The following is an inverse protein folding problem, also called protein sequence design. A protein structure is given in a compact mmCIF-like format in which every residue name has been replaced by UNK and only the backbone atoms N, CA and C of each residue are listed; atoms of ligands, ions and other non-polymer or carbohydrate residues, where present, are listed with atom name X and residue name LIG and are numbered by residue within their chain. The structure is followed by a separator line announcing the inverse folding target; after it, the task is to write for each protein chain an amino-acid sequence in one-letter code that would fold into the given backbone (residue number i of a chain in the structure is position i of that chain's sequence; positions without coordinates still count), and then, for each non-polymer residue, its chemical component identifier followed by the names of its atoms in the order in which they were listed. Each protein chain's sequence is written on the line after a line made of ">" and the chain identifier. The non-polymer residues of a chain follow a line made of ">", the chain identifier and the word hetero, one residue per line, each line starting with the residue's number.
data_IF_581604103373
#
_entry.id   IF_581604103373
#
_cell.length_a   1.000
_cell.length_b   1.000
_cell.length_c   1.000
_cell.angle_alpha   90.00
_cell.angle_beta   90.00
_cell.angle_gamma   90.00
#
_symmetry.space_group_name_H-M   'P 1'
#
loop_
_entity.id
_entity.type
_entity.pdbx_description
1 polymer ?
#
# COMPACT_ATOMS: atom_id res chain seq x y z
N UNK A 1 8.66 -11.13 -24.78
CA UNK A 1 7.71 -10.83 -24.48
C UNK A 1 8.44 -9.33 -24.30
N UNK A 2 7.44 -7.82 -24.30
CA UNK A 2 7.78 -6.45 -23.74
C UNK A 2 7.23 -6.53 -22.82
N UNK A 3 7.66 -5.44 -21.82
CA UNK A 3 7.20 -4.68 -20.80
C UNK A 3 6.62 -2.91 -21.10
N UNK A 4 5.31 -2.84 -21.27
CA UNK A 4 4.70 -1.27 -21.42
C UNK A 4 5.57 -0.15 -20.04
N UNK A 5 5.98 0.39 -20.47
CA UNK A 5 6.48 1.27 -19.66
C UNK A 5 5.52 2.74 -19.13
N UNK A 6 4.52 2.64 -19.17
CA UNK A 6 4.01 4.23 -19.22
C UNK A 6 2.32 4.15 -19.23
N UNK A 7 2.00 2.02 -19.70
CA UNK A 7 0.44 2.10 -19.91
C UNK A 7 -0.98 2.02 -19.18
N UNK A 8 -0.29 2.63 -17.77
CA UNK A 8 -0.90 3.36 -16.50
C UNK A 8 -1.20 4.56 -16.74
N UNK A 9 -0.67 5.72 -17.52
CA UNK A 9 -0.51 6.59 -17.67
C UNK A 9 -1.57 7.37 -19.06
N UNK A 10 -2.32 8.35 -18.48
CA UNK A 10 -3.32 8.99 -19.60
C UNK A 10 -2.99 10.16 -20.37
N UNK A 11 -1.42 10.68 -20.15
CA UNK A 11 -0.99 11.86 -20.87
C UNK A 11 -1.28 11.52 -22.51
N UNK A 12 -0.87 12.40 -23.69
CA UNK A 12 -1.24 11.84 -24.54
C UNK A 12 -0.19 11.45 -25.32
N UNK A 13 1.17 12.15 -24.71
CA UNK A 13 2.41 11.53 -24.75
C UNK A 13 3.24 9.66 -24.33
N UNK A 14 2.06 9.50 -23.21
CA UNK A 14 2.39 7.78 -23.16
C UNK A 14 1.32 7.19 -23.66
N UNK A 15 0.33 7.39 -23.87
CA UNK A 15 -0.69 6.73 -24.66
C UNK A 15 -0.01 6.24 -26.29
N UNK A 16 0.54 7.75 -26.43
CA UNK A 16 1.52 7.63 -28.14
C UNK A 16 2.25 6.70 -27.84
N UNK A 17 3.44 7.06 -26.46
CA UNK A 17 4.54 5.67 -26.43
C UNK A 17 3.86 4.57 -26.57
N UNK A 18 2.88 4.40 -25.19
CA UNK A 18 2.69 2.89 -25.30
C UNK A 18 2.18 2.03 -26.67
N UNK A 19 1.31 2.63 -27.61
CA UNK A 19 1.09 2.60 -28.88
C UNK A 19 2.24 1.98 -29.67
N UNK A 20 3.19 2.90 -29.78
CA UNK A 20 4.52 3.16 -30.34
C UNK A 20 5.38 1.44 -29.78
N UNK A 21 5.39 1.63 -28.42
CA UNK A 21 6.00 -0.09 -27.97
C UNK A 21 5.38 -1.40 -29.00
N UNK A 22 3.85 -1.19 -28.77
CA UNK A 22 3.46 -2.35 -29.12
C UNK A 22 3.74 -2.91 -30.55
N UNK A 23 3.46 -1.38 -31.19
CA UNK A 23 3.45 -1.76 -33.00
C UNK A 23 5.11 -2.44 -32.68
N UNK A 24 6.11 -1.48 -32.32
CA UNK A 24 7.74 -2.37 -32.61
C UNK A 24 7.61 -3.40 -32.19
N UNK A 25 7.15 -4.26 -31.10
CA UNK A 25 6.88 -5.67 -30.56
C UNK A 25 6.70 -6.55 -31.51
N UNK A 26 5.20 -6.13 -31.72
CA UNK A 26 4.78 -6.92 -32.86
C UNK A 26 5.38 -7.00 -34.24
N UNK A 27 5.64 -6.41 -34.85
CA UNK A 27 6.74 -6.12 -36.55
C UNK A 27 7.58 -6.97 -35.99
N UNK A 28 8.84 -6.93 -34.66
CA UNK A 28 9.93 -7.55 -34.18
C UNK A 28 9.33 -8.95 -34.01
N UNK A 29 8.31 -9.33 -33.44
CA UNK A 29 7.50 -11.34 -33.98
C UNK A 29 7.60 -11.20 -35.19
N UNK A 30 6.70 -10.74 -35.50
CA UNK A 30 6.57 -11.05 -37.45
C UNK A 30 7.95 -11.20 -37.80
N UNK A 31 8.81 -10.28 -38.10
CA UNK A 31 10.25 -9.61 -38.76
C UNK A 31 10.98 -11.50 -38.15
N UNK A 32 11.29 -11.63 -36.65
CA UNK A 32 12.02 -13.23 -36.18
C UNK A 32 11.42 -14.35 -36.77
N UNK A 33 10.31 -14.10 -36.68
CA UNK A 33 9.18 -15.92 -37.10
C UNK A 33 9.50 -15.69 -38.66
N UNK A 34 9.29 -14.90 -39.49
CA UNK A 34 9.34 -14.72 -40.78
C UNK A 34 10.80 -14.86 -41.35
N UNK A 35 12.02 -14.45 -40.78
CA UNK A 35 13.14 -14.46 -41.21
C UNK A 35 14.02 -15.78 -40.48
N UNK A 36 13.84 -16.38 -39.36
CA UNK A 36 14.65 -17.46 -38.97
C UNK A 36 13.49 -18.42 -38.67
N UNK A 37 12.12 -18.99 -39.35
CA UNK A 37 11.31 -19.92 -39.24
C UNK A 37 10.83 -20.19 -37.92
N UNK A 38 11.62 -19.56 -36.60
CA UNK A 38 11.57 -20.01 -35.15
C UNK A 38 9.83 -20.08 -35.01
N UNK A 39 9.02 -19.97 -34.28
CA UNK A 39 8.10 -19.67 -33.64
C UNK A 39 8.10 -19.78 -32.09
N UNK A 40 7.21 -18.61 -31.75
CA UNK A 40 7.50 -18.57 -30.03
C UNK A 40 6.25 -19.21 -30.00
N UNK A 41 6.03 -19.94 -28.70
CA UNK A 41 5.09 -20.66 -28.20
C UNK A 41 3.95 -19.28 -27.55
N UNK A 42 4.55 -18.43 -26.52
CA UNK A 42 3.77 -17.47 -26.15
C UNK A 42 4.12 -15.65 -26.39
N UNK A 43 3.51 -15.05 -26.96
CA UNK A 43 3.51 -13.86 -26.71
C UNK A 43 2.79 -12.86 -25.75
N UNK A 44 3.27 -12.21 -25.38
CA UNK A 44 2.75 -11.55 -24.12
C UNK A 44 3.42 -9.77 -23.86
N UNK A 45 2.36 -9.13 -23.89
CA UNK A 45 2.94 -7.43 -24.03
C UNK A 45 2.35 -6.69 -22.32
N UNK A 46 0.84 -7.21 -22.11
CA UNK A 46 0.64 -6.78 -20.74
C UNK A 46 0.63 -6.42 -19.57
N UNK A 47 1.17 -5.06 -19.02
CA UNK A 47 1.33 -5.32 -17.52
C UNK A 47 0.22 -4.98 -16.86
N UNK A 48 -0.19 -4.44 -15.78
CA UNK A 48 -1.44 -3.97 -15.16
C UNK A 48 -2.00 -3.05 -15.59
N UNK A 49 -1.59 -1.68 -16.26
CA UNK A 49 -1.76 -0.55 -17.25
C UNK A 49 -2.25 -1.39 -18.60
N UNK A 50 -1.37 -2.40 -19.08
CA UNK A 50 -1.75 -2.87 -20.04
C UNK A 50 -3.19 -3.42 -20.50
N UNK A 51 -3.28 -4.64 -19.21
CA UNK A 51 -4.69 -5.30 -18.55
C UNK A 51 -5.73 -4.25 -19.06
N UNK A 52 -5.69 -3.23 -18.21
CA UNK A 52 -7.26 -2.18 -17.69
C UNK A 52 -7.17 -1.28 -19.28
N UNK A 53 -5.96 -0.88 -19.72
CA UNK A 53 -6.01 0.46 -20.73
C UNK A 53 -6.04 -0.41 -22.35
N UNK A 54 -5.60 -0.77 -22.59
CA UNK A 54 -5.17 -2.02 -23.72
C UNK A 54 -5.98 -3.70 -23.83
N UNK A 55 -6.71 -4.04 -23.89
CA UNK A 55 -7.40 -5.30 -23.12
C UNK A 55 -7.50 -6.06 -24.81
N UNK A 56 -7.54 -5.38 -25.50
CA UNK A 56 -7.26 -5.98 -26.67
C UNK A 56 -5.77 -6.82 -27.22
N UNK A 57 -4.71 -6.27 -26.41
CA UNK A 57 -3.65 -6.70 -26.86
C UNK A 57 -3.39 -7.67 -25.78
N UNK A 58 -4.30 -8.26 -24.65
CA UNK A 58 -3.92 -9.85 -24.22
C UNK A 58 -2.78 -10.64 -24.57
N UNK A 59 -2.94 -11.21 -26.20
CA UNK A 59 -2.13 -11.62 -26.55
C UNK A 59 -2.71 -13.47 -25.79
N UNK A 60 -1.44 -13.76 -26.27
CA UNK A 60 -1.71 -15.50 -25.27
C UNK A 60 -1.59 -15.38 -23.61
N UNK A 61 -1.11 -14.46 -22.89
CA UNK A 61 -0.52 -14.22 -21.86
C UNK A 61 -1.20 -12.97 -21.27
N UNK A 62 -1.14 -12.38 -19.73
CA UNK A 62 -1.43 -11.36 -19.23
C UNK A 62 -0.18 -11.51 -18.37
N UNK A 63 0.26 -10.56 -17.28
CA UNK A 63 0.86 -10.31 -16.30
C UNK A 63 0.43 -9.27 -15.49
N UNK A 64 -0.47 -9.72 -14.73
CA UNK A 64 -1.45 -8.53 -13.20
C UNK A 64 -0.93 -8.17 -12.62
N UNK A 65 0.54 -8.25 -12.17
CA UNK A 65 1.06 -7.50 -10.68
C UNK A 65 0.58 -7.44 -9.93
N UNK A 66 0.86 -5.74 -9.43
CA UNK A 66 0.56 -5.34 -8.61
C UNK A 66 -1.44 -5.43 -8.42
N UNK A 67 -2.12 -5.09 -9.05
CA UNK A 67 -3.51 -4.91 -9.41
C UNK A 67 -4.14 -6.37 -8.71
N UNK A 68 -3.37 -7.68 -8.68
CA UNK A 68 -3.89 -8.44 -7.79
C UNK A 68 -4.25 -8.78 -6.79
N UNK A 69 -3.72 -7.55 -6.14
CA UNK A 69 -3.30 -7.53 -4.23
C UNK A 69 -4.32 -6.16 -4.29
N UNK A 70 -5.08 -5.70 -4.97
CA UNK A 70 -5.83 -4.65 -5.05
C UNK A 70 -5.38 -3.28 -4.30
N UNK A 71 -4.34 -2.90 -5.02
CA UNK A 71 -3.57 -2.04 -4.34
C UNK A 71 -3.32 -1.00 -5.51
N UNK A 72 -3.47 0.50 -5.12
CA UNK A 72 -3.60 1.76 -6.16
C UNK A 72 -4.60 1.77 -7.10
N UNK A 73 -4.75 2.73 -7.47
CA UNK A 73 -6.11 3.84 -8.16
C UNK A 73 -6.10 3.27 -9.33
N UNK A 74 -5.60 2.21 -10.43
CA UNK A 74 -5.74 0.91 -11.30
C UNK A 74 -6.68 -0.40 -10.70
N UNK A 75 -6.43 -0.80 -9.52
CA UNK A 75 -7.07 -1.91 -8.81
C UNK A 75 -8.36 -0.94 -8.35
N UNK A 76 -8.42 0.16 -7.91
CA UNK A 76 -9.69 0.64 -7.17
C UNK A 76 -11.03 0.92 -8.77
N UNK A 77 -10.26 1.52 -9.49
CA UNK A 77 -11.15 1.29 -10.98
C UNK A 77 -11.49 0.55 -11.59
N UNK A 78 -10.59 -1.08 -11.25
CA UNK A 78 -10.97 -2.39 -12.07
C UNK A 78 -11.88 -3.42 -10.46
N UNK A 79 -12.34 -2.29 -9.80
CA UNK A 79 -13.22 -3.24 -8.96
C UNK A 79 -12.63 -4.30 -7.72
N UNK A 80 -11.37 -4.13 -7.75
CA UNK A 80 -10.44 -4.90 -6.99
C UNK A 80 -10.53 -4.64 -5.90
N UNK A 81 -10.51 -5.69 -4.69
CA UNK A 81 -10.71 -5.53 -3.18
C UNK A 81 -9.32 -5.64 -3.02
N UNK A 82 -8.80 -4.78 -2.03
CA UNK A 82 -7.80 -5.20 -0.80
C UNK A 82 -7.06 -6.14 -0.39
N UNK A 83 -6.48 -7.11 -0.32
CA UNK A 83 -5.97 -8.73 -0.02
C UNK A 83 -4.97 -8.47 1.14
N UNK A 84 -4.36 -7.44 1.44
CA UNK A 84 -3.48 -7.04 2.57
C UNK A 84 -4.24 -6.36 3.64
N UNK A 85 -3.67 -7.10 4.87
CA UNK A 85 -3.81 -6.25 6.30
C UNK A 85 -2.54 -6.44 7.29
N UNK A 86 -2.24 -5.53 8.20
CA UNK A 86 -1.58 -5.49 8.67
C UNK A 86 -1.96 -5.35 9.95
N UNK A 87 -1.85 -5.86 11.34
CA UNK A 87 -2.39 -6.18 12.40
C UNK A 87 -1.18 -6.33 13.11
N UNK A 88 -1.78 -6.28 14.58
CA UNK A 88 -0.42 -5.92 15.92
C UNK A 88 -1.37 -6.18 16.95
N UNK A 89 -1.08 -6.01 18.31
CA UNK A 89 -1.92 -6.38 19.52
C UNK A 89 -1.08 -5.21 20.23
N UNK A 90 -2.22 -4.66 21.32
CA UNK A 90 -1.78 -3.90 22.61
C UNK A 90 -0.57 -4.75 23.37
N UNK A 91 0.25 -4.21 23.73
CA UNK A 91 1.29 -4.83 24.33
C UNK A 91 1.47 -4.52 26.09
N UNK A 92 0.92 -3.37 26.44
CA UNK A 92 0.09 -1.57 27.45
C UNK A 92 0.14 -0.97 27.36
N UNK A 93 -0.78 -0.16 28.14
CA UNK A 93 -1.27 0.82 28.32
C UNK A 93 -0.85 1.65 29.59
N UNK A 94 -0.51 2.54 29.66
CA UNK A 94 0.04 3.66 30.59
C UNK A 94 -1.22 4.59 30.86
N UNK A 95 -1.26 4.88 31.81
CA UNK A 95 -1.94 6.71 32.23
C UNK A 95 -0.75 7.97 32.32
N UNK A 96 -0.86 9.20 31.29
CA UNK A 96 -0.41 10.41 31.14
C UNK A 96 -0.86 11.34 31.75
N UNK A 97 -0.31 12.58 33.01
CA UNK A 97 -0.39 13.58 32.87
C UNK A 97 -1.01 14.56 31.56
N UNK A 98 -1.58 15.66 32.06
CA UNK A 98 -1.55 16.73 30.58
C UNK A 98 0.15 17.42 30.62
N UNK A 99 0.24 17.41 29.63
CA UNK A 99 1.36 18.32 29.30
C UNK A 99 2.71 17.51 29.54
N UNK A 100 2.84 16.19 29.26
CA UNK A 100 3.15 15.05 29.78
C UNK A 100 3.89 14.68 28.43
N UNK A 101 5.42 14.28 27.61
CA UNK A 101 6.06 14.35 26.29
C UNK A 101 5.82 12.59 26.02
N UNK A 102 5.27 12.25 24.41
CA UNK A 102 5.41 10.85 24.52
C UNK A 102 6.15 10.74 23.68
N UNK A 103 7.14 9.49 23.65
CA UNK A 103 8.10 8.80 22.57
C UNK A 103 9.40 10.09 22.25
N UNK A 104 10.43 9.61 21.45
CA UNK A 104 12.03 10.10 20.62
C UNK A 104 11.11 11.37 20.25
N UNK A 105 12.53 12.63 20.77
CA UNK A 105 12.40 13.95 20.22
C UNK A 105 11.30 14.72 20.57
N UNK A 106 10.22 14.42 21.74
CA UNK A 106 9.03 14.77 22.15
C UNK A 106 7.98 15.65 21.40
N UNK A 107 7.85 15.01 20.13
CA UNK A 107 7.23 15.59 19.45
C UNK A 107 5.48 15.27 19.68
N UNK A 108 5.09 14.71 20.23
CA UNK A 108 3.88 15.06 20.68
C UNK A 108 3.06 15.19 22.18
N UNK A 109 2.65 16.02 22.51
CA UNK A 109 2.23 16.28 23.82
C UNK A 109 0.62 16.11 24.41
N UNK A 110 0.42 15.05 25.77
CA UNK A 110 -0.58 15.22 26.05
C UNK A 110 -1.57 16.74 26.34
N UNK A 111 -2.86 16.17 25.72
CA UNK A 111 -3.55 17.96 25.82
C UNK A 111 -4.42 17.82 27.28
N UNK A 112 -4.71 16.45 27.80
CA UNK A 112 -5.62 16.27 28.82
C UNK A 112 -5.05 15.31 30.00
N UNK A 113 -5.37 14.67 30.65
CA UNK A 113 -4.97 12.99 31.35
C UNK A 113 -5.13 12.34 30.28
N UNK A 114 -4.67 11.70 29.40
CA UNK A 114 -4.27 10.61 28.60
C UNK A 114 -4.24 9.09 28.70
N UNK A 115 -4.70 8.35 28.11
CA UNK A 115 -4.16 6.91 27.78
C UNK A 115 -3.49 6.62 26.51
N UNK A 116 -2.68 6.15 27.04
CA UNK A 116 -1.72 5.78 25.86
C UNK A 116 -1.61 4.24 25.60
N UNK A 117 -1.63 3.84 24.42
CA UNK A 117 -1.13 2.42 24.49
C UNK A 117 -0.11 2.32 23.06
N UNK A 118 1.04 0.92 24.03
CA UNK A 118 2.10 0.95 23.27
C UNK A 118 1.67 -0.82 22.49
N UNK A 119 2.32 -0.43 20.71
CA UNK A 119 2.09 -1.47 20.03
C UNK A 119 3.19 -1.78 19.60
N UNK A 120 3.79 -3.34 19.30
CA UNK A 120 4.95 -3.66 19.13
C UNK A 120 4.95 -3.84 17.70
N UNK A 121 5.05 -2.82 17.27
CA UNK A 121 5.40 -2.89 15.75
C UNK A 121 6.26 -1.39 15.56
N UNK A 122 7.21 -1.45 14.80
CA UNK A 122 7.83 0.12 14.37
C UNK A 122 8.47 0.31 13.35
N UNK A 123 9.33 0.61 13.02
CA UNK A 123 10.07 1.07 11.69
C UNK A 123 11.00 -0.27 10.82
N UNK A 124 10.91 -1.16 11.84
CA UNK A 124 12.03 -2.29 11.48
C UNK A 124 10.76 -3.37 10.64
N UNK A 125 9.67 -3.00 11.24
CA UNK A 125 8.55 -3.76 10.77
C UNK A 125 7.96 -3.83 9.10
N UNK A 126 8.61 -2.39 8.68
CA UNK A 126 8.22 -1.29 7.71
C UNK A 126 7.46 -0.38 8.32
N UNK A 127 7.02 0.07 9.43
CA UNK A 127 6.42 1.00 8.99
C UNK A 127 7.07 2.14 9.25
N UNK A 128 6.90 2.80 8.17
CA UNK A 128 7.50 3.97 7.94
C UNK A 128 7.52 5.31 9.07
N UNK A 129 8.73 5.47 9.30
CA UNK A 129 8.46 6.58 10.40
C UNK A 129 8.05 8.15 9.93
N UNK A 130 7.97 8.60 8.65
CA UNK A 130 7.17 9.83 8.40
C UNK A 130 5.99 9.55 8.31
N UNK A 131 4.77 8.83 8.71
CA UNK A 131 3.28 8.29 9.58
C UNK A 131 3.85 9.16 10.83
N UNK A 132 4.50 9.16 11.47
CA UNK A 132 4.63 9.35 12.91
C UNK A 132 3.70 10.74 12.84
N UNK A 133 2.76 10.93 13.95
CA UNK A 133 1.39 12.00 14.54
C UNK A 133 0.71 11.87 12.86
N UNK A 134 0.55 11.37 12.16
CA UNK A 134 -0.32 11.17 10.58
C UNK A 134 -1.38 10.90 10.62
N UNK A 135 -0.95 9.20 11.15
CA UNK A 135 -1.88 8.19 11.06
C UNK A 135 -2.52 7.42 12.47
N UNK A 136 -3.85 7.03 11.51
CA UNK A 136 -4.98 6.59 12.58
C UNK A 136 -5.03 4.79 12.49
N UNK A 137 -5.29 4.16 13.38
CA UNK A 137 -5.28 2.70 13.47
C UNK A 137 -6.91 2.33 13.87
N UNK A 138 -7.02 1.48 13.33
CA UNK A 138 -8.34 0.96 14.04
C UNK A 138 -8.45 -0.42 15.14
N UNK A 139 -8.82 -0.25 16.39
CA UNK A 139 -9.05 -0.94 17.54
C UNK A 139 -10.56 -1.62 17.53
N UNK A 140 -11.06 -2.57 18.26
CA UNK A 140 -12.39 -3.34 18.25
C UNK A 140 -12.96 -2.38 18.80
N UNK A 141 -13.04 -1.09 19.08
CA UNK A 141 -13.83 -0.26 19.84
C UNK A 141 -13.89 1.18 18.84
N UNK A 142 -13.15 1.58 18.07
CA UNK A 142 -12.93 2.78 17.25
C UNK A 142 -11.74 2.77 16.99
N UNK A 143 -11.26 4.44 16.08
CA UNK A 143 -10.01 4.66 15.78
C UNK A 143 -9.44 5.34 16.83
N UNK A 144 -7.68 5.24 16.33
CA UNK A 144 -6.88 5.67 17.51
C UNK A 144 -5.82 6.22 16.91
N UNK A 145 -5.68 7.62 17.37
CA UNK A 145 -4.47 8.22 16.66
C UNK A 145 -3.09 7.68 16.88
N UNK A 146 -1.71 7.58 15.85
CA UNK A 146 -0.71 6.95 16.38
C UNK A 146 -0.67 8.41 17.04
N UNK A 147 0.50 8.55 17.74
CA UNK A 147 1.28 9.69 18.73
C UNK A 147 2.09 9.68 19.29
N UNK A 148 3.14 10.94 18.70
CA UNK A 148 4.30 10.76 19.29
C UNK A 148 5.36 9.93 17.94
N UNK A 149 6.70 10.07 17.79
CA UNK A 149 7.48 9.18 16.75
C UNK A 149 7.25 7.73 16.86
N UNK A 150 7.04 7.29 15.90
CA UNK A 150 7.36 5.97 15.53
C UNK A 150 8.85 5.19 15.58
N UNK A 151 8.62 4.58 16.95
CA UNK A 151 10.51 4.20 17.20
C UNK A 151 10.34 2.89 16.15
N UNK A 152 11.81 2.37 16.52
CA UNK A 152 12.36 0.75 15.77
C UNK A 152 11.11 -0.31 15.72
N UNK A 153 10.86 -0.70 16.90
CA UNK A 153 10.44 -1.55 17.34
C UNK A 153 9.00 -1.48 18.28
N UNK A 154 8.67 -0.26 18.04
CA UNK A 154 7.01 -0.02 18.45
C UNK A 154 6.80 1.25 18.13
N UNK A 155 5.28 1.52 18.60
CA UNK A 155 4.75 3.03 18.33
C UNK A 155 3.63 2.78 19.24
N UNK A 156 2.72 4.44 19.58
CA UNK A 156 2.18 4.65 20.60
C UNK A 156 0.57 5.30 19.93
N UNK A 157 -0.21 4.88 20.40
CA UNK A 157 -1.61 5.12 20.46
C UNK A 157 -2.38 5.58 21.18
N UNK A 158 -3.18 7.49 20.93
CA UNK A 158 -3.96 7.74 22.27
C UNK A 158 -5.37 6.53 22.17
N UNK A 159 -5.75 6.32 22.96
CA UNK A 159 -6.53 5.35 24.02
C UNK A 159 -8.09 6.05 24.40
N UNK A 160 -7.29 6.90 24.75
CA UNK A 160 -8.02 8.13 25.79
C UNK A 160 -9.75 7.94 25.89
N UNK A 161 -10.55 7.97 24.54
CA UNK A 161 -11.80 8.00 24.29
C UNK A 161 -12.08 6.66 24.15
N UNK A 162 -11.22 5.89 24.40
CA UNK A 162 -11.41 4.49 23.87
C UNK A 162 -10.94 3.55 25.11
N UNK A 163 -12.54 3.81 26.31
CA UNK A 163 -11.88 3.38 27.96
C UNK A 163 -11.56 1.86 27.57
N UNK A 164 -12.12 1.04 26.94
CA UNK A 164 -12.69 -0.39 26.77
C UNK A 164 -11.43 -1.14 26.09
N UNK A 165 -10.40 -0.45 25.42
CA UNK A 165 -9.44 -0.82 24.94
C UNK A 165 -7.91 -1.41 26.49
N UNK A 166 -7.62 -2.74 25.82
CA UNK A 166 -6.99 -3.22 26.95
C UNK A 166 -5.96 -4.37 26.45
N UNK A 167 -4.87 -4.78 27.21
CA UNK A 167 -3.58 -5.37 26.81
C UNK A 167 -3.98 -6.67 25.75
N UNK A 168 -3.62 -7.02 24.79
CA UNK A 168 -3.82 -7.94 23.84
C UNK A 168 -4.88 -7.66 23.20
N UNK A 169 -5.70 -6.49 23.03
CA UNK A 169 -6.61 -6.44 21.91
C UNK A 169 -5.96 -6.05 20.42
N UNK A 170 -6.46 -6.90 19.55
CA UNK A 170 -5.81 -6.49 18.17
C UNK A 170 -6.33 -5.07 17.70
N UNK A 171 -5.62 -4.97 17.28
CA UNK A 171 -5.39 -3.29 16.15
C UNK A 171 -4.96 -3.91 14.96
N UNK A 172 -5.46 -2.85 14.41
CA UNK A 172 -5.07 -3.00 12.34
C UNK A 172 -4.51 -1.64 12.38
N UNK A 173 -3.02 -1.91 11.55
CA UNK A 173 -2.41 -0.52 11.07
C UNK A 173 -3.13 0.02 9.86
N UNK A 174 -2.82 -1.11 8.60
CA UNK A 174 -3.79 -1.33 7.90
C UNK A 174 -4.22 -2.18 6.99
N UNK A 175 -5.39 -2.33 5.76
CA UNK A 175 -6.29 -2.77 5.96
C UNK A 175 -8.01 -2.40 5.19
N UNK A 176 -9.01 -3.33 5.57
CA UNK A 176 -10.02 -3.28 4.61
C UNK A 176 -10.82 -2.07 5.66
N UNK A 177 -10.41 -1.93 7.05
CA UNK A 177 -11.51 -0.84 7.41
C UNK A 177 -10.73 0.47 7.55
N UNK A 178 -9.68 0.54 7.38
CA UNK A 178 -9.09 2.09 7.49
C UNK A 178 -7.89 2.24 5.99
N UNK A 179 -6.65 1.77 6.64
CA UNK A 179 -5.67 2.86 5.62
C UNK A 179 -5.57 1.57 4.66
N UNK A 180 -5.48 1.87 3.34
CA UNK A 180 -5.01 0.87 2.48
C UNK A 180 -2.98 0.45 2.39
N UNK A 181 -2.35 -0.39 2.18
CA UNK A 181 -1.35 -0.27 1.62
C UNK A 181 -0.09 0.54 1.29
N UNK A 182 -1.06 1.30 0.12
CA UNK A 182 -0.15 2.07 -0.69
C UNK A 182 -0.10 3.41 0.38
N UNK A 183 -1.45 3.93 0.84
CA UNK A 183 -1.33 4.91 1.74
C UNK A 183 -0.51 4.73 3.23
N UNK A 184 0.17 3.55 3.39
CA UNK A 184 0.92 3.20 4.55
C UNK A 184 2.25 3.40 4.00
N UNK A 185 2.60 3.38 2.40
CA UNK A 185 4.06 3.64 2.08
C UNK A 185 4.32 4.90 1.56
N UNK A 186 3.47 5.92 1.79
CA UNK A 186 3.90 7.35 1.75
C UNK A 186 4.41 8.01 3.05
#
# INVERSE_FOLDING_TARGET
>A
FTHFSVSDEDTEESVAFTKLQHERFARMIEKVETQSGFRFQLHHCCNAGGIASYPEWAWDMVRCGIILYGSGDLAEKMGMQPVMSLKTRVATIKDFAAGEPISYGRTYFTQRPSRIAVLPIGYADGLHRALSNKIEVLTPYGRAKQVGRICMDMCMIDVTDLPQVKSGDEVEIFGEHILCADDAAL
#
